data_IF_861897010118
#
_entry.id   IF_861897010118
#
_cell.length_a   1.000
_cell.length_b   1.000
_cell.length_c   1.000
_cell.angle_alpha   90.00
_cell.angle_beta   90.00
_cell.angle_gamma   90.00
#
_symmetry.space_group_name_H-M   'P 1'
#
loop_
_entity.id
_entity.type
_entity.pdbx_description
1 polymer ?
#
# COMPACT_ATOMS: atom_id res chain seq x y z
N UNK A 1 8.13 -0.45 -33.45
CA UNK A 1 7.56 -1.18 -34.21
C UNK A 1 6.79 -0.54 -35.22
N UNK A 2 7.35 -0.99 -36.80
CA UNK A 2 6.19 -0.20 -37.89
C UNK A 2 4.79 -0.65 -37.78
N UNK A 3 4.15 -1.11 -37.23
CA UNK A 3 2.79 -1.23 -37.33
C UNK A 3 2.35 -0.93 -38.77
N UNK A 4 2.07 -2.16 -39.65
CA UNK A 4 1.94 -1.33 -40.81
C UNK A 4 0.50 -0.76 -41.25
N UNK A 5 1.25 0.46 -41.23
CA UNK A 5 -0.42 1.42 -41.28
C UNK A 5 -0.94 1.38 -42.21
N UNK A 6 -2.42 1.26 -41.91
CA UNK A 6 -3.63 0.70 -42.75
C UNK A 6 -3.10 0.96 -44.30
N UNK A 7 -3.13 0.23 -45.14
CA UNK A 7 -2.80 0.45 -46.22
C UNK A 7 -3.97 0.98 -46.92
N UNK A 8 -4.40 1.80 -47.20
CA UNK A 8 -5.71 2.14 -47.47
C UNK A 8 -5.75 2.06 -49.03
N UNK A 9 -4.84 2.53 -49.81
CA UNK A 9 -4.41 2.32 -51.11
C UNK A 9 -4.44 1.03 -51.79
N UNK A 10 -3.53 -0.39 -51.02
CA UNK A 10 -3.56 -1.31 -51.38
C UNK A 10 -5.21 -1.87 -50.84
N UNK A 11 -5.73 -1.96 -50.14
CA UNK A 11 -7.26 -2.15 -50.01
C UNK A 11 -8.04 -1.57 -50.73
N UNK A 12 -7.87 -0.36 -51.07
CA UNK A 12 -9.51 -0.10 -52.35
C UNK A 12 -8.61 -0.77 -53.48
N UNK A 13 -7.14 -1.06 -53.72
CA UNK A 13 -6.96 -1.45 -55.12
C UNK A 13 -7.28 -3.06 -54.98
N UNK A 14 -7.14 -3.39 -53.63
CA UNK A 14 -8.03 -4.93 -53.58
C UNK A 14 -9.32 -5.36 -54.03
N UNK A 15 -10.27 -4.50 -53.51
CA UNK A 15 -11.78 -4.60 -53.70
C UNK A 15 -11.75 -3.68 -55.02
N UNK A 16 -11.54 -2.95 -56.07
CA UNK A 16 -11.56 -2.46 -57.24
C UNK A 16 -11.43 -3.94 -58.49
N UNK A 17 -9.92 -4.89 -57.95
CA UNK A 17 -9.95 -6.18 -58.58
C UNK A 17 -10.94 -6.89 -58.15
N UNK A 18 -12.11 -7.36 -57.24
CA UNK A 18 -13.13 -7.93 -57.18
C UNK A 18 -14.53 -7.72 -57.49
N UNK A 19 -14.27 -6.32 -58.15
CA UNK A 19 -15.19 -5.62 -59.08
C UNK A 19 -16.14 -4.81 -58.29
N UNK A 20 -15.56 -4.23 -57.37
CA UNK A 20 -16.29 -2.83 -56.85
C UNK A 20 -15.72 -1.60 -57.05
N UNK A 21 -16.51 -0.78 -57.42
CA UNK A 21 -15.89 0.85 -57.89
C UNK A 21 -15.64 1.63 -56.85
N UNK A 22 -14.65 2.39 -57.45
CA UNK A 22 -13.86 3.07 -57.16
C UNK A 22 -14.03 3.94 -55.58
N UNK A 23 -15.74 4.37 -55.88
CA UNK A 23 -16.63 5.26 -54.85
C UNK A 23 -16.74 4.21 -53.90
N UNK A 24 -16.97 3.24 -54.24
CA UNK A 24 -17.33 2.05 -53.21
C UNK A 24 -16.29 1.26 -52.83
N UNK A 25 -15.13 1.24 -53.13
CA UNK A 25 -13.85 0.71 -52.51
C UNK A 25 -13.33 1.75 -51.42
N UNK A 26 -13.50 2.90 -51.99
CA UNK A 26 -13.21 4.18 -51.26
C UNK A 26 -13.78 4.30 -49.67
N UNK A 27 -15.38 4.56 -50.09
CA UNK A 27 -16.31 4.28 -49.00
C UNK A 27 -16.52 2.94 -47.76
N UNK A 28 -16.12 2.03 -48.42
CA UNK A 28 -15.55 0.70 -47.48
C UNK A 28 -14.33 1.08 -46.63
N UNK A 29 -13.26 1.10 -47.66
CA UNK A 29 -11.99 1.67 -46.85
C UNK A 29 -11.65 2.78 -45.94
N UNK A 30 -12.76 3.52 -46.16
CA UNK A 30 -12.96 5.09 -45.05
C UNK A 30 -13.49 4.55 -43.68
N UNK A 31 -14.74 3.90 -44.39
CA UNK A 31 -15.61 3.42 -43.23
C UNK A 31 -14.51 2.51 -41.86
N UNK A 32 -13.64 1.13 -42.62
CA UNK A 32 -13.09 0.19 -42.04
C UNK A 32 -12.10 1.22 -41.31
N UNK A 33 -11.33 2.77 -41.75
CA UNK A 33 -10.27 3.13 -40.88
C UNK A 33 -10.47 3.67 -40.07
N UNK A 34 -12.10 4.40 -40.29
CA UNK A 34 -12.59 5.18 -39.31
C UNK A 34 -12.77 4.43 -37.94
N UNK A 35 -13.31 3.20 -38.30
CA UNK A 35 -13.81 2.36 -37.00
C UNK A 35 -12.61 1.67 -36.36
N UNK A 36 -11.69 1.59 -36.66
CA UNK A 36 -10.12 0.98 -36.33
C UNK A 36 -9.24 2.47 -36.05
N UNK A 37 -9.19 3.18 -36.17
CA UNK A 37 -8.35 4.52 -35.76
C UNK A 37 -9.83 5.15 -34.68
N UNK A 38 -10.77 5.05 -35.00
CA UNK A 38 -11.89 5.82 -33.59
C UNK A 38 -12.05 5.21 -32.73
N UNK A 39 -11.74 5.89 -31.32
CA UNK A 39 -12.02 5.71 -30.09
C UNK A 39 -11.45 4.20 -29.37
N UNK A 40 -10.64 3.85 -30.44
CA UNK A 40 -10.15 2.42 -29.96
C UNK A 40 -8.66 2.62 -28.91
N UNK A 41 -8.88 1.95 -27.36
CA UNK A 41 -7.49 2.33 -26.64
C UNK A 41 -6.48 1.39 -27.44
N UNK A 42 -5.43 2.14 -27.66
CA UNK A 42 -4.53 1.26 -28.75
C UNK A 42 -3.49 0.68 -27.62
N UNK A 43 -2.49 -0.12 -28.09
CA UNK A 43 -1.65 -1.34 -27.22
C UNK A 43 -0.54 -0.12 -26.13
N UNK A 44 -0.18 1.01 -26.49
CA UNK A 44 0.38 2.05 -25.91
C UNK A 44 -0.15 2.14 -24.59
N UNK A 45 -1.64 2.78 -24.85
CA UNK A 45 -2.17 3.13 -24.32
C UNK A 45 -2.23 2.27 -22.87
N UNK A 46 -2.50 0.99 -23.02
CA UNK A 46 -2.44 -0.47 -21.97
C UNK A 46 -1.48 -0.58 -21.58
N UNK A 47 -0.16 -0.14 -22.34
CA UNK A 47 1.23 -0.36 -21.91
C UNK A 47 1.47 1.06 -20.75
N UNK A 48 0.54 2.38 -20.97
CA UNK A 48 1.40 2.80 -20.26
C UNK A 48 0.62 3.12 -18.59
N UNK A 49 -1.16 2.49 -18.82
CA UNK A 49 -1.96 2.28 -17.76
C UNK A 49 -1.33 1.45 -16.71
N UNK A 50 -0.72 -0.01 -17.71
CA UNK A 50 0.28 -1.31 -17.24
C UNK A 50 1.52 -0.49 -15.98
N UNK A 51 2.12 0.23 -16.49
CA UNK A 51 3.28 1.13 -16.13
C UNK A 51 2.29 1.81 -14.67
N UNK A 52 1.65 2.82 -15.01
CA UNK A 52 0.65 3.69 -13.90
C UNK A 52 0.78 2.67 -12.62
N UNK A 53 -0.34 1.50 -13.04
CA UNK A 53 -0.62 0.85 -12.06
C UNK A 53 0.80 -0.08 -11.35
N UNK A 54 1.53 -0.33 -12.07
CA UNK A 54 2.88 -1.04 -11.22
C UNK A 54 3.40 0.00 -10.10
N UNK A 55 3.72 1.43 -10.85
CA UNK A 55 3.59 2.32 -9.67
C UNK A 55 3.57 2.61 -8.38
N UNK A 56 1.76 2.46 -8.83
CA UNK A 56 1.34 2.51 -7.84
C UNK A 56 1.18 1.90 -6.91
N UNK A 57 1.23 0.75 -7.12
CA UNK A 57 1.13 -0.87 -6.13
C UNK A 57 2.64 -0.51 -5.83
N UNK A 58 3.72 -0.44 -6.46
CA UNK A 58 5.09 -0.15 -5.61
C UNK A 58 5.19 0.66 -4.42
N UNK A 59 4.19 1.89 -4.64
CA UNK A 59 3.98 2.56 -3.48
C UNK A 59 3.63 2.32 -2.48
N UNK A 60 2.51 1.90 -2.67
CA UNK A 60 1.20 0.95 -2.04
C UNK A 60 2.08 0.47 -1.12
N UNK A 61 2.80 -0.97 -1.67
CA UNK A 61 3.96 -1.68 -0.76
C UNK A 61 4.77 -1.01 -0.12
N UNK A 62 5.26 0.21 -0.49
CA UNK A 62 5.97 0.96 0.47
C UNK A 62 5.70 1.94 1.62
N UNK A 63 4.53 2.37 1.83
CA UNK A 63 3.73 2.69 2.34
C UNK A 63 2.99 1.76 3.59
N UNK A 64 2.54 -0.05 3.02
CA UNK A 64 2.45 -0.71 4.07
C UNK A 64 3.14 -1.67 4.92
N UNK A 65 4.96 -1.08 4.02
CA UNK A 65 6.06 -1.77 4.89
C UNK A 65 6.43 -0.59 6.31
N UNK A 66 6.11 0.50 6.05
CA UNK A 66 6.39 1.81 6.45
C UNK A 66 5.97 1.30 7.92
N UNK A 67 3.82 1.30 7.58
CA UNK A 67 3.10 1.57 8.80
C UNK A 67 3.20 0.37 9.82
N UNK A 68 3.76 -1.16 8.80
CA UNK A 68 4.09 -2.26 9.60
C UNK A 68 5.33 -2.25 10.66
N UNK A 69 5.88 -0.92 10.23
CA UNK A 69 7.24 -0.94 11.06
C UNK A 69 7.05 -0.31 11.73
N UNK A 70 6.07 1.34 11.83
CA UNK A 70 5.13 1.62 13.17
C UNK A 70 5.02 0.92 14.10
N UNK A 71 4.10 -0.06 13.39
CA UNK A 71 2.65 -1.05 14.23
C UNK A 71 3.89 -1.51 15.23
N UNK A 72 5.07 -1.79 14.70
CA UNK A 72 6.06 -2.94 15.13
C UNK A 72 6.48 -1.96 16.72
N UNK A 73 7.01 -0.96 16.52
CA UNK A 73 7.94 0.19 17.45
C UNK A 73 6.54 0.21 18.76
N UNK A 74 5.62 0.46 17.81
CA UNK A 74 4.42 0.93 18.61
C UNK A 74 4.41 -0.15 19.61
N UNK A 75 3.93 -1.19 19.11
CA UNK A 75 3.71 -2.91 19.80
C UNK A 75 4.84 -3.11 21.12
N UNK A 76 5.77 -2.60 20.67
CA UNK A 76 7.32 -2.78 21.59
C UNK A 76 7.59 -1.98 22.49
N UNK A 77 7.39 -0.78 22.19
CA UNK A 77 7.52 0.64 23.30
C UNK A 77 5.78 0.72 24.46
N UNK A 78 5.15 -0.30 23.76
CA UNK A 78 4.15 -0.11 24.59
C UNK A 78 4.21 -1.44 25.66
N UNK A 79 4.73 -2.25 25.16
CA UNK A 79 5.37 -3.78 25.81
C UNK A 79 5.91 -3.26 27.02
N UNK A 80 7.00 -2.59 26.60
CA UNK A 80 8.50 -1.69 27.88
C UNK A 80 7.43 -1.02 28.72
N UNK A 81 6.68 0.06 28.27
CA UNK A 81 5.75 0.67 29.74
C UNK A 81 5.19 -0.07 30.32
N UNK A 82 4.31 -1.45 29.93
CA UNK A 82 3.80 -1.79 30.76
C UNK A 82 4.85 -2.60 31.52
N UNK A 83 5.79 -3.15 31.11
CA UNK A 83 6.93 -3.66 32.03
C UNK A 83 7.27 -2.95 33.21
N UNK A 84 7.78 -1.73 32.36
CA UNK A 84 8.27 -1.00 33.74
C UNK A 84 7.25 -0.24 34.65
N UNK A 85 5.82 -0.15 34.14
CA UNK A 85 5.19 -0.43 35.21
C UNK A 85 4.63 -1.34 36.16
N UNK A 86 4.72 -2.22 35.68
CA UNK A 86 5.06 -3.54 36.75
C UNK A 86 5.67 -3.75 37.88
N UNK A 87 7.27 -3.31 37.10
CA UNK A 87 8.64 -3.77 37.91
C UNK A 87 8.14 -2.25 39.26
N UNK A 88 8.35 -1.05 38.74
CA UNK A 88 7.90 0.11 39.54
C UNK A 88 6.92 -0.21 40.98
N UNK A 89 5.75 -1.15 40.50
CA UNK A 89 4.77 -1.46 41.70
C UNK A 89 5.10 -2.49 43.04
N UNK A 90 5.82 -3.35 41.91
CA UNK A 90 7.04 -4.19 42.61
C UNK A 90 7.41 -3.70 43.52
N UNK A 91 8.21 -2.55 43.23
CA UNK A 91 9.25 -1.97 44.30
C UNK A 91 8.96 -1.37 44.88
N UNK A 92 7.34 -0.35 44.71
CA UNK A 92 6.90 0.23 45.81
C UNK A 92 6.08 -0.91 46.64
N UNK A 93 5.76 -1.48 46.56
CA UNK A 93 5.23 -2.72 47.27
C UNK A 93 6.07 -3.54 48.22
N UNK A 94 7.10 -3.85 47.82
CA UNK A 94 8.58 -4.35 48.72
C UNK A 94 9.13 -3.46 49.65
N UNK A 95 8.91 -1.84 49.47
CA UNK A 95 9.32 -0.60 50.26
C UNK A 95 8.40 -0.45 51.18
N UNK A 96 6.87 -0.22 50.47
CA UNK A 96 6.01 -0.50 51.86
C UNK A 96 6.16 -0.69 53.06
N UNK A 97 5.94 -2.51 52.60
CA UNK A 97 6.26 -3.64 53.54
C UNK A 97 7.15 -3.40 53.94
N UNK A 98 8.52 -2.83 53.70
CA UNK A 98 10.21 -2.64 55.07
C UNK A 98 9.58 -1.50 55.36
N UNK A 99 8.71 -0.35 55.72
CA UNK A 99 8.37 1.22 56.13
C UNK A 99 7.58 0.07 57.39
N UNK A 100 6.66 -0.42 57.11
CA UNK A 100 5.48 -0.68 57.94
C UNK A 100 6.24 -1.73 59.22
N UNK A 101 7.10 -2.25 58.60
CA UNK A 101 8.02 -2.88 59.74
C UNK A 101 8.84 -2.23 60.74
N UNK A 102 9.69 -1.09 60.34
CA UNK A 102 9.98 -0.14 60.99
C UNK A 102 9.06 0.43 61.78
N UNK A 103 8.31 1.28 61.10
CA UNK A 103 6.88 1.70 62.09
C UNK A 103 6.49 1.08 63.04
N UNK A 104 6.31 -0.07 63.01
CA UNK A 104 5.64 -1.52 64.22
C UNK A 104 6.78 -1.60 65.36
N UNK A 105 8.01 -0.98 64.47
CA UNK A 105 9.55 -1.41 65.67
C UNK A 105 9.36 -0.23 65.88
N UNK A 106 9.66 1.07 65.32
CA UNK A 106 9.73 2.12 66.11
C UNK A 106 8.20 2.43 67.65
N UNK A 107 7.44 2.01 67.19
CA UNK A 107 6.16 2.07 68.55
C UNK A 107 6.30 1.36 69.33
N UNK A 108 7.16 -0.28 69.55
CA UNK A 108 7.32 -0.56 70.14
C UNK A 108 8.44 -0.40 70.95
N UNK A 109 9.65 0.29 71.02
CA UNK A 109 10.57 1.14 71.30
C UNK A 109 10.15 2.35 72.43
N UNK A 110 9.01 2.80 72.06
CA UNK A 110 8.48 4.38 72.15
C UNK A 110 7.48 3.67 73.40
N UNK A 111 6.41 2.74 73.32
CA UNK A 111 5.33 2.38 73.83
C UNK A 111 6.30 1.05 74.93
N UNK A 112 7.04 0.20 74.93
CA UNK A 112 7.57 -0.66 75.89
C UNK A 112 9.21 -0.64 76.04
N UNK A 113 9.46 0.12 76.93
CA UNK A 113 10.89 0.21 77.14
C UNK A 113 10.74 -1.37 77.91
N UNK A 114 12.20 -2.12 78.06
CA UNK A 114 11.64 -3.30 78.77
C UNK A 114 11.30 -3.24 79.66
N UNK A 115 10.46 -4.49 80.63
CA UNK A 115 10.50 -4.06 81.71
C UNK A 115 12.13 -5.25 82.19
#
# INVERSE_FOLDING_TARGET
>A
MTDAAFDTLAITRQLEAKGFTSDQAEAITGAVRAGVTGGVATKADLSDLRTDLHGDIATLRGDIAELRTEQRWMKVAGAGIVAALVWLGVQAYDTNAKLAGIEKALIQIETGGPE
#
